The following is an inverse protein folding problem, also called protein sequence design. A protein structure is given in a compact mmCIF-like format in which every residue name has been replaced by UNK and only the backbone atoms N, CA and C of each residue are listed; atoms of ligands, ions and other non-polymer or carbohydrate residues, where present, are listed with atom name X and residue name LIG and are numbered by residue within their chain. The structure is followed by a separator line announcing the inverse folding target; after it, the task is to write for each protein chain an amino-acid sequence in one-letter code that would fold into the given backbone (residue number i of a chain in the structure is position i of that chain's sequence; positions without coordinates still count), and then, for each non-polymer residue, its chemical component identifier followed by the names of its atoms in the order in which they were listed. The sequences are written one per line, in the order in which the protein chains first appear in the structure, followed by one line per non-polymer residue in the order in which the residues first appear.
data_IF_322346573441
#
_entry.id   IF_322346573441
#
_cell.length_a   1.000
_cell.length_b   1.000
_cell.length_c   1.000
_cell.angle_alpha   90.00
_cell.angle_beta   90.00
_cell.angle_gamma   90.00
#
_symmetry.space_group_name_H-M   'P 1'
#
loop_
_entity.id
_entity.type
_entity.pdbx_description
1 polymer ?
#
# COMPACT_ATOMS: atom_id res chain seq x y z
N UNK A 1 13.72 6.27 -23.62
CA UNK A 1 14.85 7.59 -23.32
C UNK A 1 15.66 6.80 -22.21
N UNK A 2 16.75 6.09 -22.15
CA UNK A 2 17.86 5.93 -21.19
C UNK A 2 18.93 6.56 -21.43
N UNK A 3 18.64 7.69 -20.62
CA UNK A 3 19.61 8.90 -20.63
C UNK A 3 19.82 8.96 -18.96
N UNK A 4 21.16 9.00 -18.56
CA UNK A 4 21.52 8.90 -17.15
C UNK A 4 20.80 8.06 -16.27
N UNK A 5 22.15 7.07 -16.09
CA UNK A 5 22.02 6.03 -15.22
C UNK A 5 23.65 5.68 -14.98
N UNK A 6 25.04 6.73 -15.24
CA UNK A 6 26.14 6.56 -16.13
C UNK A 6 26.80 5.80 -14.02
N UNK A 7 26.41 6.51 -12.66
CA UNK A 7 26.50 6.35 -11.82
C UNK A 7 25.54 5.35 -11.00
N UNK A 8 24.38 4.53 -11.41
CA UNK A 8 23.60 3.47 -11.23
C UNK A 8 23.87 2.75 -10.26
N UNK A 9 25.03 2.13 -11.12
CA UNK A 9 25.61 1.41 -9.96
C UNK A 9 26.72 1.45 -9.15
N UNK A 10 27.16 2.17 -9.42
CA UNK A 10 28.55 3.17 -7.95
C UNK A 10 27.10 3.46 -7.21
N UNK A 11 26.40 4.01 -7.20
CA UNK A 11 25.51 4.29 -6.22
C UNK A 11 24.24 2.88 -5.18
N UNK A 12 24.17 2.48 -6.60
CA UNK A 12 23.23 1.20 -5.48
C UNK A 12 24.48 0.54 -4.74
N UNK A 13 25.33 -0.05 -4.87
CA UNK A 13 26.79 -0.25 -4.26
C UNK A 13 26.91 0.42 -3.22
N UNK A 14 26.88 2.15 -3.11
CA UNK A 14 27.13 3.02 -1.87
C UNK A 14 25.63 2.72 -1.08
N UNK A 15 24.07 2.67 -1.41
CA UNK A 15 23.29 2.80 -0.59
C UNK A 15 22.94 1.17 -0.12
N UNK A 16 23.37 -0.02 -0.77
CA UNK A 16 23.68 -1.09 -0.18
C UNK A 16 24.83 -1.06 0.94
N UNK A 17 26.06 -0.86 0.89
CA UNK A 17 27.01 -0.64 2.33
C UNK A 17 26.02 0.07 3.02
N UNK A 18 25.47 1.61 3.37
CA UNK A 18 24.92 2.20 4.08
C UNK A 18 23.64 1.32 4.98
N UNK A 19 22.94 0.67 4.22
CA UNK A 19 21.65 -0.44 4.62
C UNK A 19 22.45 -1.88 5.40
N UNK A 20 23.83 -1.98 5.46
CA UNK A 20 24.26 -3.26 5.82
C UNK A 20 24.09 -4.53 4.96
N UNK A 21 23.63 -4.26 3.79
CA UNK A 21 23.01 -4.96 2.46
C UNK A 21 23.87 -5.76 1.94
N UNK A 22 23.75 -6.97 1.64
CA UNK A 22 25.47 -7.69 1.08
C UNK A 22 25.35 -6.90 -0.31
N UNK A 23 26.63 -7.34 -0.80
CA UNK A 23 27.09 -6.38 -1.81
C UNK A 23 26.93 -7.21 -2.75
N UNK A 24 27.36 -8.59 -2.41
CA UNK A 24 27.81 -9.22 -3.04
C UNK A 24 26.27 -10.53 -3.07
N UNK A 25 26.18 -11.16 -4.39
CA UNK A 25 24.98 -12.46 -4.90
C UNK A 25 26.14 -13.80 -3.16
N UNK A 26 24.97 -13.75 -2.83
CA UNK A 26 25.57 -15.14 -1.74
C UNK A 26 25.90 -16.56 -2.64
N UNK A 27 26.74 -16.90 -2.17
CA UNK A 27 27.15 -18.51 -3.31
C UNK A 27 25.86 -19.26 -3.42
N UNK A 28 26.08 -19.71 -5.19
CA UNK A 28 25.03 -20.45 -5.23
C UNK A 28 23.70 -19.29 -6.17
N UNK A 29 23.73 -18.06 -5.70
CA UNK A 29 22.75 -17.24 -6.10
C UNK A 29 23.57 -16.57 -7.06
N UNK A 30 22.65 -16.14 -8.36
CA UNK A 30 22.93 -15.36 -9.67
C UNK A 30 22.90 -13.78 -9.58
N UNK A 31 21.97 -13.51 -8.31
CA UNK A 31 21.25 -12.16 -8.20
C UNK A 31 21.02 -11.80 -7.02
N UNK A 32 21.03 -10.63 -6.32
CA UNK A 32 20.62 -10.44 -5.14
C UNK A 32 19.30 -9.81 -5.24
N UNK A 33 18.43 -10.98 -4.86
CA UNK A 33 16.95 -10.95 -4.67
C UNK A 33 16.65 -8.94 -3.93
N UNK A 34 16.21 -8.20 -4.87
CA UNK A 34 15.79 -7.01 -4.10
C UNK A 34 14.37 -7.39 -4.21
N UNK A 35 13.79 -7.34 -3.12
CA UNK A 35 12.29 -7.11 -2.62
C UNK A 35 11.59 -6.21 -4.02
N UNK A 36 10.90 -6.87 -4.89
CA UNK A 36 10.01 -6.05 -6.05
C UNK A 36 8.87 -5.81 -5.70
N UNK A 37 8.70 -4.77 -4.58
CA UNK A 37 7.48 -4.51 -3.88
C UNK A 37 6.48 -4.14 -5.07
N UNK A 38 7.14 -3.44 -6.31
CA UNK A 38 6.46 -2.54 -7.33
C UNK A 38 5.56 -3.80 -8.34
N UNK A 39 6.50 -4.96 -8.25
CA UNK A 39 5.88 -5.90 -8.89
C UNK A 39 5.17 -7.06 -8.18
N UNK A 40 5.11 -6.92 -7.12
CA UNK A 40 4.27 -8.43 -6.11
C UNK A 40 2.52 -7.84 -6.27
N UNK A 41 1.95 -8.75 -7.16
CA UNK A 41 0.39 -8.53 -7.00
C UNK A 41 -0.22 -8.38 -5.81
N UNK A 42 0.28 -8.76 -4.77
CA UNK A 42 -0.14 -8.64 -3.40
C UNK A 42 -0.38 -7.50 -2.71
N UNK A 43 0.92 -7.00 -2.73
CA UNK A 43 1.15 -5.63 -2.80
C UNK A 43 0.37 -4.52 -3.73
N UNK A 44 0.00 -4.57 -4.84
CA UNK A 44 -0.96 -3.75 -5.31
C UNK A 44 -2.06 -3.89 -5.48
N UNK A 45 -2.76 -5.46 -4.91
CA UNK A 45 -4.07 -5.63 -4.70
C UNK A 45 -4.14 -4.90 -3.34
N UNK A 46 -3.83 -4.80 -2.12
CA UNK A 46 -4.10 -3.86 -0.99
C UNK A 46 -3.80 -3.01 -1.15
N UNK A 47 -2.93 -1.68 -1.73
CA UNK A 47 -2.77 -0.91 -2.11
C UNK A 47 -4.39 0.35 -2.55
N UNK A 48 -5.00 -1.22 -3.89
CA UNK A 48 -5.84 -0.46 -4.41
C UNK A 48 -7.15 -0.78 -3.29
N UNK A 49 -7.33 -1.77 -2.53
CA UNK A 49 -8.20 -1.85 -1.55
C UNK A 49 -7.74 -0.90 -0.54
N UNK A 50 -6.90 -0.15 0.01
CA UNK A 50 -6.70 0.69 1.15
C UNK A 50 -7.25 2.01 0.15
N UNK A 51 -6.49 2.06 -0.97
CA UNK A 51 -7.27 3.06 -1.86
C UNK A 51 -8.06 3.57 -1.68
N UNK A 52 -9.41 2.84 -2.20
CA UNK A 52 -10.80 2.66 -2.41
C UNK A 52 -11.45 2.86 -0.96
N UNK A 53 -11.22 2.42 -0.26
CA UNK A 53 -11.60 2.26 1.48
C UNK A 53 -11.72 3.66 2.12
N UNK A 54 -10.34 4.09 1.63
CA UNK A 54 -10.43 6.19 1.64
C UNK A 54 -11.13 6.59 1.18
N UNK A 55 -11.54 6.59 -0.06
CA UNK A 55 -12.38 6.96 -0.77
C UNK A 55 -13.32 6.88 -0.26
N UNK A 56 -13.98 5.60 -0.25
CA UNK A 56 -15.39 5.77 0.66
C UNK A 56 -15.38 6.21 1.81
N UNK A 57 -14.41 6.16 2.89
CA UNK A 57 -14.77 6.79 4.21
C UNK A 57 -14.56 8.33 4.00
N UNK A 58 -14.67 9.05 2.49
CA UNK A 58 -14.17 10.54 2.44
C UNK A 58 -15.66 11.26 2.17
N UNK A 59 -16.15 10.49 0.93
CA UNK A 59 -16.97 10.41 0.39
C UNK A 59 -18.35 9.81 -0.23
N UNK A 60 -18.45 8.90 0.99
CA UNK A 60 -19.70 8.16 1.72
C UNK A 60 -20.89 9.33 2.24
N UNK A 61 -21.77 9.75 1.63
CA UNK A 61 -23.22 10.45 2.07
C UNK A 61 -23.17 9.85 4.09
N UNK A 62 -23.23 10.92 5.09
CA UNK A 62 -24.11 10.20 6.19
C UNK A 62 -25.47 9.69 6.06
N UNK A 63 -25.04 8.73 6.86
CA UNK A 63 -26.44 7.68 6.60
C UNK A 63 -27.74 8.60 6.35
N UNK A 64 -28.32 8.44 5.89
CA UNK A 64 -30.02 8.77 6.39
C UNK A 64 -30.39 8.45 7.52
N UNK A 65 -30.78 9.69 8.17
CA UNK A 65 -31.60 9.17 9.58
C UNK A 65 -32.22 8.12 10.00
N UNK A 66 -31.79 7.22 11.01
CA UNK A 66 -33.24 5.95 10.48
C UNK A 66 -34.34 6.73 10.95
N UNK A 67 -35.23 6.48 10.87
CA UNK A 67 -36.83 6.47 10.86
C UNK A 67 -37.11 6.28 12.10
N UNK A 68 -37.08 7.57 13.43
CA UNK A 68 -37.14 7.12 15.01
C UNK A 68 -38.47 6.61 15.15
N UNK A 69 -38.10 5.27 15.44
CA UNK A 69 -39.42 4.42 16.01
C UNK A 69 -40.34 5.51 17.12
N UNK A 70 -41.40 6.36 16.52
CA UNK A 70 -42.29 6.82 17.39
C UNK A 70 -43.11 5.81 17.89
N UNK A 71 -42.52 5.18 19.40
CA UNK A 71 -43.28 4.71 19.09
C UNK A 71 -45.11 5.00 19.69
N UNK A 72 -46.30 3.90 19.43
CA UNK A 72 -47.50 5.14 19.59
C UNK A 72 -47.87 5.51 20.75
N UNK A 73 -48.64 6.29 21.54
CA UNK A 73 -48.70 7.05 21.91
C UNK A 73 -50.03 5.70 22.73
N UNK A 74 -49.27 5.36 24.04
CA UNK A 74 -50.09 4.35 24.69
C UNK A 74 -51.79 4.69 25.17
N UNK A 75 -52.93 4.50 24.75
CA UNK A 75 -54.00 4.74 24.58
C UNK A 75 -54.77 4.82 26.40
N UNK A 76 -54.50 5.39 27.01
CA UNK A 76 -55.11 4.86 28.32
C UNK A 76 -56.41 5.04 28.45
N UNK A 77 -57.50 3.71 28.28
CA UNK A 77 -58.36 3.93 28.81
C UNK A 77 -59.05 4.09 30.40
#
# INVERSE_FOLDING_TARGET
MKSIEMNGEARQSWLRREQGLPTEPADGYTVVRQSDFEKSRVWRAIFIAAAIAVGIALFQPAPADAPTATAPARATA
#
